data_IF_826800060471
#
_entry.id   IF_826800060471
#
_cell.length_a   1.000
_cell.length_b   1.000
_cell.length_c   1.000
_cell.angle_alpha   90.00
_cell.angle_beta   90.00
_cell.angle_gamma   90.00
#
_symmetry.space_group_name_H-M   'P 1'
#
loop_
_entity.id
_entity.type
_entity.pdbx_description
1 polymer ?
#
# COMPACT_ATOMS: atom_id res chain seq x y z
N UNK A 1 22.60 -32.37 11.50
CA UNK A 1 21.57 -32.50 10.97
C UNK A 1 20.20 -31.40 10.76
N UNK A 2 19.97 -31.28 12.10
CA UNK A 2 18.59 -29.62 12.23
C UNK A 2 19.25 -28.58 11.12
N UNK A 3 20.66 -27.53 11.99
CA UNK A 3 21.12 -26.83 11.37
C UNK A 3 21.44 -26.84 9.65
N UNK A 4 21.64 -27.96 9.02
CA UNK A 4 21.70 -27.98 7.44
C UNK A 4 20.39 -27.86 7.04
N UNK A 5 19.58 -28.37 7.42
CA UNK A 5 17.68 -28.03 7.49
C UNK A 5 17.24 -26.80 7.62
N UNK A 6 17.91 -26.03 8.64
CA UNK A 6 17.44 -24.50 8.94
C UNK A 6 17.94 -23.95 8.15
N UNK A 7 19.13 -24.15 7.62
CA UNK A 7 19.91 -23.43 6.72
C UNK A 7 19.57 -23.49 5.28
N UNK A 8 18.62 -24.67 5.02
CA UNK A 8 18.39 -24.81 3.50
C UNK A 8 16.98 -23.96 3.61
N UNK A 9 16.46 -24.40 4.95
CA UNK A 9 15.11 -23.50 4.75
C UNK A 9 15.32 -21.64 4.26
N UNK A 10 16.04 -20.92 5.41
CA UNK A 10 16.54 -20.15 5.24
C UNK A 10 17.21 -19.99 3.96
N UNK A 11 17.68 -19.98 2.95
CA UNK A 11 18.69 -20.15 1.76
C UNK A 11 17.23 -20.03 0.76
N UNK A 12 15.87 -21.26 0.81
CA UNK A 12 15.00 -21.76 0.46
C UNK A 12 14.52 -20.23 0.12
N UNK A 13 13.99 -19.79 1.58
CA UNK A 13 13.15 -18.17 1.92
C UNK A 13 13.52 -17.22 1.27
N UNK A 14 15.23 -16.92 1.19
CA UNK A 14 15.57 -15.91 0.75
C UNK A 14 15.58 -15.81 -0.41
N UNK A 15 15.66 -17.17 -1.55
CA UNK A 15 16.09 -17.16 -2.87
C UNK A 15 14.67 -17.12 -3.42
N UNK A 16 13.38 -17.62 -2.63
CA UNK A 16 12.28 -16.80 -3.18
C UNK A 16 11.92 -15.16 -2.82
N UNK A 17 12.24 -14.98 -2.19
CA UNK A 17 12.19 -13.35 -1.55
C UNK A 17 12.97 -12.66 -2.82
N UNK A 18 14.16 -12.72 -2.83
CA UNK A 18 14.56 -11.98 -3.84
C UNK A 18 14.18 -12.20 -5.40
N UNK A 19 13.88 -13.62 -5.63
CA UNK A 19 12.63 -13.71 -6.85
C UNK A 19 11.64 -12.81 -6.76
N UNK A 20 10.95 -12.79 -5.87
CA UNK A 20 9.74 -11.84 -6.11
C UNK A 20 9.21 -10.51 -5.83
N UNK A 21 10.64 -9.79 -4.92
CA UNK A 21 10.40 -8.40 -4.38
C UNK A 21 10.09 -7.96 -5.31
N UNK A 22 10.61 -7.57 -6.73
CA UNK A 22 10.97 -7.25 -7.75
C UNK A 22 9.33 -6.96 -8.48
N UNK A 23 8.59 -8.17 -8.64
CA UNK A 23 7.01 -7.82 -8.84
C UNK A 23 6.47 -7.70 -8.02
N UNK A 24 6.68 -7.97 -6.76
CA UNK A 24 5.86 -7.39 -5.48
C UNK A 24 5.60 -5.70 -5.29
N UNK A 25 7.07 -5.48 -5.92
CA UNK A 25 7.02 -3.91 -6.01
C UNK A 25 6.50 -3.22 -6.95
N UNK A 26 6.28 -3.67 -8.19
CA UNK A 26 5.49 -3.23 -9.41
C UNK A 26 4.41 -3.21 -8.89
N UNK A 27 3.74 -4.31 -8.57
CA UNK A 27 2.67 -4.93 -8.45
C UNK A 27 2.01 -3.14 -7.11
N UNK A 28 2.76 -2.96 -6.36
CA UNK A 28 2.38 -2.14 -5.53
C UNK A 28 2.31 -0.76 -5.68
N UNK A 29 3.34 -0.77 -7.30
CA UNK A 29 2.85 0.75 -7.90
C UNK A 29 1.86 0.49 -8.76
N UNK A 30 1.43 -0.09 -9.05
CA UNK A 30 0.39 -0.13 -10.14
C UNK A 30 -1.20 -0.20 -9.47
N UNK A 31 -0.91 -0.88 -7.94
CA UNK A 31 -2.09 -0.55 -7.43
C UNK A 31 -2.34 0.39 -6.89
N UNK A 32 -0.88 1.62 -6.54
CA UNK A 32 -1.16 2.67 -6.04
C UNK A 32 -1.69 3.67 -7.36
N UNK A 33 -1.07 3.54 -8.77
CA UNK A 33 -1.78 4.25 -9.80
C UNK A 33 -2.88 3.96 -10.44
N UNK A 34 -3.80 2.76 -10.40
CA UNK A 34 -5.30 2.02 -10.22
C UNK A 34 -5.80 2.89 -9.05
N UNK A 35 -5.49 2.98 -8.02
CA UNK A 35 -6.46 3.73 -6.93
C UNK A 35 -6.60 5.60 -6.97
N UNK A 36 -5.15 5.98 -7.87
CA UNK A 36 -5.27 7.50 -8.21
C UNK A 36 -6.09 7.55 -9.14
N UNK A 37 -5.97 6.69 -10.54
CA UNK A 37 -7.07 6.70 -11.23
C UNK A 37 -8.48 6.76 -11.15
N UNK A 38 -9.03 5.93 -10.29
CA UNK A 38 -10.23 5.62 -9.97
C UNK A 38 -10.72 6.54 -8.65
N UNK A 39 -9.81 7.11 -7.60
CA UNK A 39 -10.09 8.22 -6.73
C UNK A 39 -9.68 9.59 -7.38
N UNK A 40 -9.49 9.66 -8.81
CA UNK A 40 -8.82 10.91 -9.47
C UNK A 40 -10.06 12.29 -9.34
N UNK A 41 -11.03 12.09 -9.29
CA UNK A 41 -12.46 12.86 -9.39
C UNK A 41 -12.46 13.36 -8.33
N UNK A 42 -12.21 12.43 -6.69
CA UNK A 42 -12.19 13.59 -5.79
C UNK A 42 -11.07 14.46 -5.48
N UNK A 43 -9.67 14.56 -6.49
CA UNK A 43 -8.66 15.48 -6.47
C UNK A 43 -8.31 15.89 -7.80
N UNK A 44 -9.40 16.41 -8.20
CA UNK A 44 -9.44 16.99 -9.62
C UNK A 44 -8.75 16.55 -10.69
N UNK A 45 -8.06 15.61 -10.66
CA UNK A 45 -7.67 14.51 -11.43
C UNK A 45 -8.70 13.99 -12.78
N UNK A 46 -8.35 13.98 -13.90
CA UNK A 46 -9.46 13.61 -14.57
C UNK A 46 -9.63 11.94 -14.53
N UNK A 47 -10.79 11.39 -13.99
CA UNK A 47 -11.52 9.87 -14.01
C UNK A 47 -11.71 9.26 -14.92
N UNK A 48 -11.59 7.99 -14.96
CA UNK A 48 -12.62 7.17 -15.73
C UNK A 48 -14.37 7.76 -15.83
N UNK A 49 -15.03 7.34 -16.44
CA UNK A 49 -16.53 7.15 -16.60
C UNK A 49 -17.17 6.62 -15.43
N UNK A 50 -18.05 7.28 -14.27
CA UNK A 50 -18.31 6.53 -13.04
C UNK A 50 -18.87 5.14 -13.02
N UNK A 51 -19.62 4.47 -14.10
CA UNK A 51 -19.68 3.19 -14.46
C UNK A 51 -18.76 2.41 -14.58
N UNK A 52 -17.55 2.98 -15.27
CA UNK A 52 -16.13 2.03 -15.36
C UNK A 52 -15.69 1.88 -13.50
N UNK A 53 -15.55 3.12 -12.84
CA UNK A 53 -14.92 2.89 -12.14
C UNK A 53 -16.00 2.22 -10.47
N UNK A 54 -17.09 2.48 -10.68
CA UNK A 54 -18.35 1.50 -9.98
C UNK A 54 -17.47 -0.06 -10.32
N UNK A 55 -17.43 -0.37 -11.52
CA UNK A 55 -17.48 -2.04 -11.36
C UNK A 55 -15.84 -2.18 -11.45
N UNK A 56 -14.37 -1.67 -11.27
CA UNK A 56 -13.52 -1.59 -10.94
C UNK A 56 -13.48 -1.43 -9.40
N UNK A 57 -14.03 -0.96 -8.39
CA UNK A 57 -14.22 -0.62 -7.28
C UNK A 57 -13.98 -1.92 -6.53
N UNK A 58 -14.77 -3.15 -6.34
CA UNK A 58 -14.37 -4.40 -5.80
C UNK A 58 -13.12 -4.45 -6.17
N UNK A 59 -12.29 -4.11 -6.55
CA UNK A 59 -10.44 -5.02 -6.94
C UNK A 59 -9.94 -3.40 -6.05
N UNK A 60 -10.40 -2.42 -5.64
CA UNK A 60 -9.65 -1.85 -4.51
C UNK A 60 -9.89 -1.82 -3.11
N UNK A 61 -10.29 -3.48 -3.11
CA UNK A 61 -11.41 -3.13 -1.57
C UNK A 61 -9.45 -3.21 -0.54
N UNK A 62 -8.29 -3.93 -0.79
CA UNK A 62 -7.32 -3.95 -0.08
C UNK A 62 -6.57 -2.30 0.23
N UNK A 63 -6.75 -1.41 -0.74
CA UNK A 63 -6.25 -0.47 -0.88
C UNK A 63 -6.89 0.53 -0.36
N UNK A 64 -8.55 0.81 -0.41
CA UNK A 64 -9.18 1.59 0.73
C UNK A 64 -8.80 1.08 2.13
N UNK A 65 -8.82 -0.36 2.38
CA UNK A 65 -8.69 -0.40 3.67
C UNK A 65 -7.02 0.02 4.69
N UNK A 66 -5.93 -0.23 3.18
CA UNK A 66 -4.45 0.26 3.27
C UNK A 66 -5.10 2.09 3.71
N UNK A 67 -5.88 2.95 2.77
CA UNK A 67 -6.15 4.16 3.12
C UNK A 67 -6.73 4.69 4.35
N UNK A 68 -7.94 3.81 4.83
CA UNK A 68 -8.70 3.71 6.00
C UNK A 68 -7.45 3.67 7.05
N UNK A 69 -6.86 2.60 7.01
CA UNK A 69 -5.32 2.83 8.07
C UNK A 69 -4.50 3.93 8.28
N UNK A 70 -4.62 4.56 7.12
CA UNK A 70 -3.67 5.49 7.04
C UNK A 70 -4.17 7.21 7.64
N UNK A 71 -5.12 6.91 7.38
CA UNK A 71 -6.67 8.04 7.98
C UNK A 71 -6.72 8.00 9.16
N UNK A 72 -6.88 6.41 9.84
CA UNK A 72 -6.87 6.50 11.63
C UNK A 72 -5.41 7.08 12.64
N UNK A 73 -4.63 6.77 11.83
CA UNK A 73 -3.13 6.93 12.09
C UNK A 73 -2.59 8.30 11.80
N UNK A 74 -3.52 9.54 11.09
CA UNK A 74 -3.00 10.82 10.79
C UNK A 74 -3.56 11.83 12.36
N UNK A 75 -4.10 11.30 13.17
CA UNK A 75 -4.55 11.50 14.16
C UNK A 75 -2.88 11.92 15.09
N UNK A 76 -2.18 10.76 15.40
CA UNK A 76 -1.08 10.35 15.72
C UNK A 76 -0.13 11.43 15.26
N UNK A 77 0.02 11.50 13.58
CA UNK A 77 0.89 12.36 13.19
C UNK A 77 1.05 14.00 13.30
N UNK A 78 -0.72 14.83 13.45
CA UNK A 78 -0.83 15.42 13.56
C UNK A 78 -0.35 16.04 15.36
N UNK A 79 -0.98 15.10 16.08
CA UNK A 79 -0.72 15.18 17.45
C UNK A 79 1.14 15.77 17.65
N UNK A 80 1.96 15.16 16.64
CA UNK A 80 3.32 14.83 16.61
C UNK A 80 3.65 16.53 16.20
N UNK A 81 3.07 16.43 14.82
CA UNK A 81 3.35 17.98 14.62
C UNK A 81 3.13 18.91 15.26
N UNK A 82 1.59 19.09 15.82
CA UNK A 82 1.32 20.12 17.00
C UNK A 82 2.09 20.18 18.24
N UNK A 83 2.70 19.16 18.75
CA UNK A 83 3.92 18.86 19.78
C UNK A 83 4.65 19.53 19.26
N UNK A 84 5.35 19.65 18.24
CA UNK A 84 6.66 20.50 17.67
C UNK A 84 6.06 22.29 17.35
N UNK A 85 4.99 22.46 17.63
CA UNK A 85 4.57 23.76 17.17
C UNK A 85 4.28 24.15 18.49
N UNK A 86 3.90 23.56 19.21
CA UNK A 86 3.57 24.24 20.89
C UNK A 86 4.38 24.06 21.55
N UNK A 87 5.73 24.64 21.28
CA UNK A 87 7.10 25.46 21.98
C UNK A 87 6.71 26.60 21.80
N UNK A 88 6.14 27.85 22.41
CA UNK A 88 6.41 29.00 23.08
C UNK A 88 4.91 28.92 23.75
#
# INVERSE_FOLDING_TARGET
>A
MQKIRDFLKGFGEAFKHQSTEYIEFELRELENVFALILMGSFVGIPSPPTTLVMRLMPHMVKEIRVMESRAVNLDDVFAEVAGMFDID
#
